data_IF_251748814083
#
_entry.id   IF_251748814083
#
_cell.length_a   1.000
_cell.length_b   1.000
_cell.length_c   1.000
_cell.angle_alpha   90.00
_cell.angle_beta   90.00
_cell.angle_gamma   90.00
#
_symmetry.space_group_name_H-M   'P 1'
#
loop_
_entity.id
_entity.type
_entity.pdbx_description
1 polymer ?
#
# COMPACT_ATOMS: atom_id res chain seq x y z
N UNK A 1 2.78 1.48 16.88
CA UNK A 1 3.21 2.24 15.27
C UNK A 1 2.29 3.31 15.42
N UNK A 2 2.88 3.98 14.64
CA UNK A 2 1.60 5.64 13.82
C UNK A 2 0.73 4.53 12.81
N UNK A 3 -0.47 4.71 12.72
CA UNK A 3 -1.42 4.25 11.74
C UNK A 3 -0.75 4.65 10.55
N UNK A 4 -1.53 3.54 9.37
CA UNK A 4 -0.87 3.78 8.34
C UNK A 4 -2.42 4.25 7.10
N UNK A 5 -2.25 5.14 6.42
CA UNK A 5 -3.38 4.97 5.35
C UNK A 5 -3.06 4.85 4.01
N UNK A 6 -3.83 3.87 3.57
CA UNK A 6 -3.10 3.25 2.29
C UNK A 6 -4.68 3.95 1.31
N UNK A 7 -4.01 4.69 0.02
CA UNK A 7 -5.00 5.15 -1.18
C UNK A 7 -4.63 3.96 -2.21
N UNK A 8 -5.37 3.37 -2.65
CA UNK A 8 -5.85 2.91 -3.79
C UNK A 8 -6.95 3.14 -5.02
N UNK A 9 -6.27 3.34 -5.99
CA UNK A 9 -7.41 3.72 -7.27
C UNK A 9 -8.06 2.35 -7.89
N UNK A 10 -8.98 2.66 -8.76
CA UNK A 10 -9.96 1.96 -9.04
C UNK A 10 -9.09 1.40 -10.24
N UNK A 11 -9.73 0.22 -10.90
CA UNK A 11 -9.20 -0.12 -12.51
C UNK A 11 -8.34 0.78 -13.46
N UNK A 12 -9.29 1.74 -13.45
CA UNK A 12 -8.83 3.19 -14.30
C UNK A 12 -7.50 4.31 -13.83
N UNK A 13 -7.20 3.37 -12.17
CA UNK A 13 -6.31 4.15 -11.94
C UNK A 13 -7.27 5.53 -11.43
N UNK A 14 -6.19 6.79 -10.84
CA UNK A 14 -6.85 7.79 -10.31
C UNK A 14 -6.46 8.73 -10.81
N UNK A 15 -7.58 9.42 -11.19
CA UNK A 15 -7.66 10.92 -11.97
C UNK A 15 -6.71 11.91 -11.63
N UNK A 16 -5.42 12.83 -12.36
CA UNK A 16 -4.28 13.36 -12.46
C UNK A 16 -4.35 14.64 -11.17
N UNK A 17 -6.32 14.57 -11.19
CA UNK A 17 -6.76 15.75 -10.09
C UNK A 17 -6.77 15.37 -8.60
N UNK A 18 -6.78 14.30 -8.60
CA UNK A 18 -7.07 13.23 -7.46
C UNK A 18 -5.64 12.67 -6.57
N UNK A 19 -4.82 12.24 -7.93
CA UNK A 19 -3.38 12.48 -7.25
C UNK A 19 -2.57 13.85 -7.06
N UNK A 20 -3.06 14.85 -7.30
CA UNK A 20 -2.64 15.92 -7.13
C UNK A 20 -2.89 15.91 -5.78
N UNK A 21 -4.69 15.99 -5.45
CA UNK A 21 -4.93 16.24 -4.12
C UNK A 21 -4.46 15.46 -3.03
N UNK A 22 -3.94 13.85 -3.50
CA UNK A 22 -4.05 13.14 -2.45
C UNK A 22 -1.81 13.44 -2.16
N UNK A 23 -1.19 14.19 -2.99
CA UNK A 23 -0.12 14.47 -2.67
C UNK A 23 -0.06 15.80 -2.12
N UNK A 24 -0.85 16.64 -1.98
CA UNK A 24 -1.35 18.23 -0.84
C UNK A 24 -1.70 17.85 0.17
N UNK A 25 -2.81 16.44 0.12
CA UNK A 25 -2.89 16.12 1.72
C UNK A 25 -1.66 15.18 2.56
N UNK A 26 -0.53 15.30 1.99
CA UNK A 26 0.53 14.84 2.42
C UNK A 26 0.73 13.05 1.96
N UNK A 27 -0.07 12.63 1.04
CA UNK A 27 -0.28 11.01 0.87
C UNK A 27 1.48 11.13 -0.26
N UNK A 28 1.97 9.69 0.10
CA UNK A 28 3.42 9.41 -0.53
C UNK A 28 3.57 8.48 -1.61
N UNK A 29 3.62 8.49 -3.33
CA UNK A 29 3.66 8.07 -4.05
C UNK A 29 4.53 6.71 -4.05
N UNK A 30 3.81 5.35 -3.96
CA UNK A 30 5.00 4.36 -3.82
C UNK A 30 5.05 3.15 -5.19
N UNK A 31 5.78 2.55 -5.17
CA UNK A 31 5.46 1.50 -6.14
C UNK A 31 5.64 0.12 -5.61
N UNK A 32 5.28 -0.67 -6.25
CA UNK A 32 5.29 -2.05 -5.62
C UNK A 32 5.45 -3.29 -6.66
N UNK A 33 7.03 -2.64 -7.08
CA UNK A 33 7.89 -3.42 -8.24
C UNK A 33 7.39 -2.81 -9.40
N UNK A 34 7.79 -3.76 -10.33
CA UNK A 34 8.14 -3.38 -11.96
C UNK A 34 6.96 -3.16 -12.77
N UNK A 35 5.87 -4.34 -12.44
CA UNK A 35 4.85 -4.89 -12.87
C UNK A 35 3.63 -3.93 -12.30
N UNK A 36 2.30 -3.25 -13.35
CA UNK A 36 1.46 -2.85 -12.79
C UNK A 36 0.50 -4.07 -12.07
N UNK A 37 -0.39 -3.48 -10.93
CA UNK A 37 -1.51 -4.31 -10.36
C UNK A 37 -2.12 -4.00 -10.64
N UNK A 38 -3.45 -5.32 -10.64
CA UNK A 38 -4.57 -4.92 -11.00
C UNK A 38 -5.45 -4.71 -9.63
N UNK A 39 -6.35 -3.35 -9.30
CA UNK A 39 -7.10 -3.11 -7.73
C UNK A 39 -7.20 -3.90 -7.07
N UNK A 40 -7.41 -5.20 -7.33
CA UNK A 40 -7.94 -5.84 -6.26
C UNK A 40 -6.76 -6.72 -5.29
N UNK A 41 -5.44 -6.64 -6.46
CA UNK A 41 -4.12 -7.10 -5.69
C UNK A 41 -3.12 -5.92 -5.11
N UNK A 42 -3.15 -5.28 -5.85
CA UNK A 42 -2.30 -3.59 -5.21
C UNK A 42 -2.66 -3.66 -4.08
N UNK A 43 -3.73 -3.67 -3.10
CA UNK A 43 -4.49 -3.34 -1.90
C UNK A 43 -3.54 -4.26 -1.05
N UNK A 44 -3.59 -5.78 -1.47
CA UNK A 44 -3.03 -6.77 -1.07
C UNK A 44 -1.55 -6.86 -0.69
N UNK A 45 -1.21 -6.78 -1.33
CA UNK A 45 0.15 -6.30 -2.17
C UNK A 45 0.66 -5.64 -1.05
N UNK A 46 0.44 -4.24 -1.00
CA UNK A 46 0.64 -3.25 -0.20
C UNK A 46 0.69 -3.46 1.51
N UNK A 47 -0.51 -4.05 1.65
CA UNK A 47 -0.78 -4.12 3.51
C UNK A 47 0.51 -5.65 3.31
N UNK A 48 0.53 -6.46 2.76
CA UNK A 48 1.54 -7.45 2.63
C UNK A 48 2.83 -6.72 3.32
N UNK A 49 3.26 -6.37 2.30
CA UNK A 49 4.45 -5.50 2.50
C UNK A 49 4.83 -4.41 4.03
N UNK A 50 3.70 -4.02 3.25
CA UNK A 50 3.66 -2.97 4.97
C UNK A 50 3.99 -4.30 6.41
N UNK A 51 3.18 -5.38 6.86
CA UNK A 51 3.20 -6.23 7.39
C UNK A 51 4.62 -6.98 7.54
N UNK A 52 4.67 -7.12 6.14
CA UNK A 52 6.71 -7.88 6.02
C UNK A 52 7.21 -6.83 6.72
N UNK A 53 7.64 -5.39 6.61
CA UNK A 53 8.69 -4.51 6.98
C UNK A 53 8.38 -4.36 7.92
N UNK A 54 7.82 -3.70 8.91
CA UNK A 54 6.91 -3.13 9.70
C UNK A 54 5.71 -3.78 10.85
N UNK A 55 5.48 -4.77 10.47
CA UNK A 55 4.53 -5.59 11.17
C UNK A 55 4.98 -6.88 11.85
N UNK A 56 3.94 -7.82 11.74
CA UNK A 56 3.76 -9.21 12.87
C UNK A 56 4.23 -10.04 12.06
N UNK A 57 4.62 -10.11 10.34
CA UNK A 57 4.52 -11.63 9.39
C UNK A 57 6.30 -11.79 9.85
N UNK A 58 7.11 -11.39 10.47
CA UNK A 58 8.35 -11.83 10.83
C UNK A 58 8.56 -12.16 12.31
N UNK A 59 7.49 -12.35 13.10
CA UNK A 59 7.24 -12.89 14.28
C UNK A 59 6.76 -14.52 14.36
N UNK A 60 8.45 -15.65 13.57
CA UNK A 60 8.23 -16.78 13.98
C UNK A 60 7.81 -17.20 15.58
N UNK A 61 6.21 -17.32 15.22
CA UNK A 61 5.93 -18.09 16.37
C UNK A 61 6.94 -19.49 16.93
N UNK A 62 7.78 -19.44 17.76
CA UNK A 62 8.30 -20.23 18.17
C UNK A 62 7.56 -20.62 19.66
N UNK A 63 6.51 -21.05 19.87
CA UNK A 63 6.19 -21.41 20.87
C UNK A 63 5.32 -22.89 20.65
N UNK A 64 6.10 -24.02 20.32
CA UNK A 64 5.85 -24.85 20.24
C UNK A 64 5.86 -25.94 21.59
#
# INVERSE_FOLDING_TARGET
GRPVELLVGAEGGLAAEEVQLAAFSGFVSVRLGPRVLRTETAGLVALAAIQALWGDFKEETTDV
#
